data_IF_816336951690
#
_entry.id   IF_816336951690
#
_cell.length_a   1.000
_cell.length_b   1.000
_cell.length_c   1.000
_cell.angle_alpha   90.00
_cell.angle_beta   90.00
_cell.angle_gamma   90.00
#
_symmetry.space_group_name_H-M   'P 1'
#
loop_
_entity.id
_entity.type
_entity.pdbx_description
1 polymer ?
#
# COMPACT_ATOMS: atom_id res chain seq x y z
N UNK A 1 -2.57 1.61 30.47
CA UNK A 1 -1.47 2.14 29.48
C UNK A 1 -2.11 2.80 27.98
N UNK A 2 -2.58 3.50 27.54
CA UNK A 2 -3.14 3.85 26.28
C UNK A 2 -1.74 3.82 25.69
N UNK A 3 -1.68 2.90 24.26
CA UNK A 3 -0.59 2.62 23.36
C UNK A 3 -0.84 3.96 22.44
N UNK A 4 -0.20 4.95 22.09
CA UNK A 4 0.10 5.76 21.20
C UNK A 4 -0.31 5.49 19.83
N UNK A 5 0.02 4.32 19.27
CA UNK A 5 0.70 4.29 17.93
C UNK A 5 -1.55 3.48 17.82
N UNK A 6 -2.07 2.99 18.41
CA UNK A 6 -3.56 2.36 18.19
C UNK A 6 -4.32 3.17 17.42
N UNK A 7 -3.85 5.38 17.39
CA UNK A 7 -5.18 6.03 16.77
C UNK A 7 -4.63 6.26 15.78
N UNK A 8 -3.42 6.17 15.02
CA UNK A 8 -2.84 6.18 13.09
C UNK A 8 -3.55 5.14 12.53
N UNK A 9 -3.47 4.14 13.34
CA UNK A 9 -3.93 3.02 12.73
C UNK A 9 -5.68 3.11 12.05
N UNK A 10 -6.12 3.08 13.22
CA UNK A 10 -7.70 3.39 12.86
C UNK A 10 -8.48 4.55 12.21
N UNK A 11 -7.45 5.63 12.05
CA UNK A 11 -7.38 6.88 11.30
C UNK A 11 -7.19 6.30 9.45
N UNK A 12 -6.42 5.47 9.44
CA UNK A 12 -5.92 4.53 7.95
C UNK A 12 -7.19 3.82 7.69
N UNK A 13 -7.63 3.22 8.20
CA UNK A 13 -8.67 2.55 8.18
C UNK A 13 -10.16 3.51 7.89
N UNK A 14 -9.99 3.96 8.38
CA UNK A 14 -11.26 5.40 7.86
C UNK A 14 -11.15 5.69 6.30
N UNK A 15 -10.00 5.48 6.24
CA UNK A 15 -9.81 6.51 4.36
C UNK A 15 -10.06 5.11 3.56
N UNK A 16 -11.08 5.52 2.67
CA UNK A 16 -11.79 4.93 1.69
C UNK A 16 -11.06 3.81 0.69
N UNK A 17 -9.65 4.65 0.31
CA UNK A 17 -8.59 4.94 -0.65
C UNK A 17 -7.62 3.59 -0.39
N UNK A 18 -7.54 3.64 1.13
CA UNK A 18 -6.72 2.81 1.99
C UNK A 18 -7.45 1.43 2.20
N UNK A 19 -8.80 1.28 2.38
CA UNK A 19 -9.57 0.37 2.37
C UNK A 19 -9.12 -0.22 1.25
N UNK A 20 -9.77 0.23 0.02
CA UNK A 20 -9.73 -0.71 -1.76
C UNK A 20 -7.83 -1.17 -1.59
N UNK A 21 -7.47 -0.32 -1.21
CA UNK A 21 -5.83 -1.06 -1.50
C UNK A 21 -5.43 -2.43 -0.56
N UNK A 22 -5.75 -1.78 0.42
CA UNK A 22 -5.78 -3.35 0.79
C UNK A 22 -6.50 -4.27 1.05
N UNK A 23 -7.83 -4.46 0.80
CA UNK A 23 -9.02 -5.26 -0.66
C UNK A 23 -8.31 -5.86 -1.24
N UNK A 24 -7.51 -5.02 -2.03
CA UNK A 24 -7.09 -5.23 -3.49
C UNK A 24 -6.14 -6.45 -3.32
N UNK A 25 -5.06 -5.84 -2.08
CA UNK A 25 -3.89 -7.01 -1.87
C UNK A 25 -4.67 -8.62 -1.46
N UNK A 26 -5.05 -7.91 -0.29
CA UNK A 26 -6.34 -9.30 0.42
C UNK A 26 -6.75 -10.17 -0.93
N UNK A 27 -6.83 -9.76 -1.73
CA UNK A 27 -7.51 -11.15 -3.16
C UNK A 27 -6.41 -11.33 -3.99
N UNK A 28 -4.97 -10.38 -3.92
CA UNK A 28 -4.00 -10.55 -4.86
C UNK A 28 -2.28 -10.94 -4.92
N UNK A 29 -2.56 -11.32 -3.35
CA UNK A 29 -1.39 -11.22 -2.59
C UNK A 29 -0.39 -10.06 -2.54
N UNK A 30 0.24 -10.21 -4.05
CA UNK A 30 1.22 -9.06 -4.16
C UNK A 30 0.96 -7.89 -5.27
N UNK A 31 1.09 -6.79 -5.44
CA UNK A 31 0.57 -5.70 -6.77
C UNK A 31 1.53 -4.87 -6.54
N UNK A 32 1.81 -4.59 -7.83
CA UNK A 32 2.83 -3.03 -8.53
C UNK A 32 1.66 -2.22 -7.99
N UNK A 33 2.54 -1.04 -7.68
CA UNK A 33 1.95 0.04 -7.47
C UNK A 33 0.92 0.60 -8.85
N UNK A 34 1.58 0.26 -10.10
CA UNK A 34 1.07 0.77 -11.25
C UNK A 34 -0.24 -0.20 -11.39
N UNK A 35 0.01 -1.46 -10.77
CA UNK A 35 -1.74 -2.39 -11.41
C UNK A 35 -2.66 -1.46 -10.65
N UNK A 36 -2.34 -0.96 -8.93
CA UNK A 36 -3.03 -0.82 -7.83
C UNK A 36 -3.70 0.76 -8.27
N UNK A 37 -2.65 2.05 -8.57
CA UNK A 37 -3.43 3.20 -9.20
C UNK A 37 -4.45 3.10 -10.33
N UNK A 38 -3.92 2.25 -11.48
CA UNK A 38 -4.57 1.94 -12.65
C UNK A 38 -6.00 1.17 -12.30
N UNK A 39 -6.29 0.22 -11.54
CA UNK A 39 -7.09 -0.44 -10.60
C UNK A 39 -8.25 0.95 -9.85
N UNK A 40 -8.03 1.59 -9.32
CA UNK A 40 -8.55 2.14 -8.77
C UNK A 40 -8.49 4.02 -9.27
N UNK A 41 -8.15 3.71 -9.99
CA UNK A 41 -8.37 5.08 -11.07
C UNK A 41 -7.63 6.55 -10.51
N UNK A 42 -6.62 6.27 -9.70
CA UNK A 42 -6.06 7.56 -8.81
C UNK A 42 -4.71 7.82 -9.66
N UNK A 43 -4.08 9.08 -9.31
CA UNK A 43 -2.85 9.14 -9.92
C UNK A 43 -1.97 8.33 -9.22
N UNK A 44 -0.49 7.80 -9.62
CA UNK A 44 0.77 7.54 -9.38
C UNK A 44 1.00 8.10 -8.26
N UNK A 45 1.15 9.76 -7.78
CA UNK A 45 1.54 10.33 -6.89
C UNK A 45 0.75 10.02 -5.63
N UNK A 46 -0.82 10.18 -5.46
CA UNK A 46 -1.94 9.90 -4.69
C UNK A 46 -1.14 8.01 -4.17
N UNK A 47 -1.84 7.06 -5.08
CA UNK A 47 -1.05 6.00 -4.90
C UNK A 47 -0.24 5.84 -3.63
N UNK A 48 0.84 6.48 -4.51
CA UNK A 48 2.27 6.67 -3.85
C UNK A 48 2.32 6.65 -2.37
N UNK A 49 1.66 8.32 -1.82
CA UNK A 49 1.42 8.58 -0.54
C UNK A 49 0.76 7.57 0.00
N UNK A 50 -0.57 6.67 -0.45
CA UNK A 50 -1.21 5.96 0.50
C UNK A 50 -0.25 5.04 0.89
N UNK A 51 0.48 4.11 -0.18
CA UNK A 51 1.70 2.93 0.04
C UNK A 51 2.53 3.27 0.89
N UNK A 52 2.83 4.59 1.33
CA UNK A 52 3.99 4.80 1.91
C UNK A 52 3.67 5.02 3.47
N UNK A 53 1.72 5.28 3.78
CA UNK A 53 1.29 5.76 4.84
C UNK A 53 1.23 4.08 5.43
N UNK A 54 0.57 3.05 5.03
CA UNK A 54 0.02 1.50 4.96
C UNK A 54 1.39 0.68 5.39
N UNK A 55 2.64 1.42 4.57
CA UNK A 55 3.98 0.63 4.87
C UNK A 55 4.24 1.18 6.48
N UNK A 56 4.12 2.62 6.75
CA UNK A 56 4.97 2.82 7.48
C UNK A 56 4.06 2.43 9.12
N UNK A 57 2.93 1.84 8.87
CA UNK A 57 2.20 1.40 9.75
C UNK A 57 2.02 -0.03 9.39
N UNK A 58 3.00 -1.04 9.25
CA UNK A 58 3.07 -1.80 9.12
C UNK A 58 2.05 -2.72 8.28
N UNK A 59 1.12 -2.22 7.59
CA UNK A 59 -0.34 -2.80 6.92
C UNK A 59 0.22 -3.40 5.67
N UNK A 60 1.34 -2.83 4.72
CA UNK A 60 2.07 -2.89 3.70
C UNK A 60 3.53 -3.66 4.12
N UNK A 61 3.61 -4.44 3.06
CA UNK A 61 5.47 -5.02 2.79
C UNK A 61 5.91 -4.37 1.03
N UNK A 62 6.93 -4.16 1.05
CA UNK A 62 7.59 -4.54 -0.20
C UNK A 62 7.80 -6.08 -0.48
N UNK A 63 7.30 -6.41 -1.14
CA UNK A 63 7.55 -7.86 -1.73
C UNK A 63 8.49 -7.90 -2.47
N UNK A 64 9.97 -7.94 -2.31
CA UNK A 64 11.56 -7.59 -2.66
C UNK A 64 11.34 -8.68 -4.36
N UNK A 65 10.87 -7.65 -5.39
CA UNK A 65 10.96 -8.68 -6.92
C UNK A 65 12.28 -8.15 -7.30
N UNK A 66 13.83 -8.90 -6.76
CA UNK A 66 14.84 -8.64 -7.33
C UNK A 66 15.19 -8.64 -8.95
N UNK A 67 15.12 -7.41 -9.53
CA UNK A 67 15.49 -6.90 -10.70
C UNK A 67 16.15 -8.10 -11.71
N UNK A 68 16.21 -7.16 -13.03
CA UNK A 68 16.51 -7.36 -14.26
C UNK A 68 17.98 -6.59 -13.99
N UNK A 69 19.09 -7.11 -14.94
CA UNK A 69 19.99 -7.25 -15.46
C UNK A 69 20.41 -7.51 -17.14
N UNK A 70 20.60 -6.89 -17.70
CA UNK A 70 20.98 -7.02 -18.95
C UNK A 70 22.33 -7.45 -19.04
N UNK A 71 22.50 -8.61 -19.60
CA UNK A 71 23.82 -9.31 -19.58
C UNK A 71 24.54 -8.83 -20.84
N UNK A 72 25.21 -7.92 -21.21
CA UNK A 72 26.06 -7.71 -22.44
C UNK A 72 26.55 -6.46 -21.73
#
# INVERSE_FOLDING_TARGET
MFNPNMKPMKDLLKDNTNQEILELLEKNNAMSLGTIVRKLGISAERGLKHMIRLRQNGLVRIETEAKYALNI
#
